data_IF_020085423472
#
_entry.id   IF_020085423472
#
_cell.length_a   1.000
_cell.length_b   1.000
_cell.length_c   1.000
_cell.angle_alpha   90.00
_cell.angle_beta   90.00
_cell.angle_gamma   90.00
#
_symmetry.space_group_name_H-M   'P 1'
#
loop_
_entity.id
_entity.type
_entity.pdbx_description
1 polymer ?
#
# COMPACT_ATOMS: atom_id res chain seq x y z
N UNK A 1 -43.58 -8.68 -35.38
CA UNK A 1 -42.31 -9.12 -34.29
C UNK A 1 -41.41 -8.24 -34.24
N UNK A 2 -41.48 -7.47 -33.25
CA UNK A 2 -40.29 -6.52 -33.20
C UNK A 2 -38.90 -7.06 -32.53
N UNK A 3 -37.37 -6.87 -33.72
CA UNK A 3 -36.21 -7.68 -32.72
C UNK A 3 -36.00 -6.53 -32.05
N UNK A 4 -35.34 -6.48 -30.62
CA UNK A 4 -34.61 -5.46 -30.49
C UNK A 4 -33.76 -6.04 -30.15
N UNK A 5 -32.62 -5.36 -31.22
CA UNK A 5 -30.76 -4.81 -30.61
C UNK A 5 -30.46 -4.94 -29.49
N UNK A 6 -30.23 -5.54 -28.80
CA UNK A 6 -29.53 -5.57 -27.49
C UNK A 6 -28.53 -4.69 -28.05
N UNK A 7 -27.77 -3.60 -27.78
CA UNK A 7 -26.64 -3.35 -27.63
C UNK A 7 -25.53 -3.55 -26.79
N UNK A 8 -24.71 -4.64 -26.53
CA UNK A 8 -24.10 -5.20 -25.34
C UNK A 8 -22.91 -4.20 -25.26
N UNK A 9 -23.20 -2.61 -24.09
CA UNK A 9 -21.69 -1.87 -24.06
C UNK A 9 -20.91 -2.17 -23.03
N UNK A 10 -19.64 -2.44 -23.82
CA UNK A 10 -18.60 -3.12 -23.81
C UNK A 10 -17.81 -2.28 -22.38
N UNK A 11 -17.46 -2.70 -21.29
CA UNK A 11 -17.02 -2.00 -20.36
C UNK A 11 -15.84 -1.50 -20.40
N UNK A 12 -15.86 0.42 -20.31
CA UNK A 12 -14.37 0.72 -20.92
C UNK A 12 -13.42 0.02 -19.88
N UNK A 13 -12.42 0.30 -21.16
CA UNK A 13 -11.37 -0.71 -20.74
C UNK A 13 -10.82 -0.03 -19.55
N UNK A 14 -10.25 -0.75 -18.11
CA UNK A 14 -9.67 -0.17 -17.20
C UNK A 14 -8.45 0.44 -17.85
N UNK A 15 -7.64 1.78 -17.66
CA UNK A 15 -5.98 2.06 -17.88
C UNK A 15 -5.12 0.91 -17.22
N UNK A 16 -4.15 0.61 -17.98
CA UNK A 16 -3.30 -0.59 -17.69
C UNK A 16 -1.77 0.83 -17.08
N UNK A 17 -1.68 0.64 -16.02
CA UNK A 17 -0.39 1.59 -15.55
C UNK A 17 0.87 0.42 -15.18
N UNK A 18 1.98 0.37 -16.22
CA UNK A 18 3.34 0.00 -16.45
C UNK A 18 4.22 0.79 -15.55
N UNK A 19 4.45 0.67 -14.34
CA UNK A 19 6.14 1.32 -13.72
C UNK A 19 7.00 0.21 -14.47
N UNK A 20 8.22 0.72 -14.83
CA UNK A 20 9.36 0.30 -14.95
C UNK A 20 10.05 0.94 -13.31
N UNK A 21 10.89 -0.26 -13.40
CA UNK A 21 12.03 -0.38 -12.28
C UNK A 21 13.17 0.33 -12.44
N UNK A 22 13.44 1.64 -12.45
CA UNK A 22 14.63 1.99 -13.38
C UNK A 22 16.11 1.85 -12.25
N UNK A 23 16.89 1.42 -12.48
CA UNK A 23 17.96 0.67 -12.29
C UNK A 23 19.13 1.41 -11.33
N UNK A 24 18.96 0.81 -9.71
CA UNK A 24 20.18 1.36 -9.23
C UNK A 24 19.75 2.52 -8.63
N UNK A 25 19.32 3.46 -7.36
CA UNK A 25 19.70 3.69 -6.25
C UNK A 25 20.65 3.15 -5.44
N UNK A 26 21.40 3.42 -5.03
CA UNK A 26 22.45 2.43 -3.74
C UNK A 26 22.49 2.59 -3.13
N UNK A 27 21.14 2.91 -2.45
CA UNK A 27 20.45 3.58 -1.29
C UNK A 27 19.58 2.71 -0.80
N UNK A 28 19.08 2.32 -1.84
CA UNK A 28 17.52 1.25 -1.45
C UNK A 28 17.78 -0.13 -1.18
N UNK A 29 17.53 0.03 0.31
CA UNK A 29 17.42 -1.34 0.71
C UNK A 29 15.74 -2.25 0.76
N UNK A 30 15.85 -3.44 -0.38
CA UNK A 30 14.55 -4.51 -0.28
C UNK A 30 14.78 -5.38 0.50
N UNK A 31 13.79 -5.68 1.22
CA UNK A 31 13.31 -6.42 2.21
C UNK A 31 11.87 -7.09 1.77
N UNK A 32 12.33 -8.46 2.35
CA UNK A 32 11.31 -9.86 1.70
C UNK A 32 9.68 -9.74 2.40
N UNK A 33 9.67 -8.89 3.59
CA UNK A 33 8.32 -8.32 4.30
C UNK A 33 8.78 -7.05 5.59
N UNK A 34 7.31 -6.26 5.35
CA UNK A 34 7.13 -5.62 6.28
C UNK A 34 7.68 -5.75 8.04
N UNK A 35 7.84 -6.93 8.13
CA UNK A 35 8.13 -7.49 10.02
C UNK A 35 9.72 -6.87 9.68
N UNK A 36 10.15 -7.91 8.30
CA UNK A 36 11.89 -7.49 8.15
C UNK A 36 12.28 -5.77 8.27
N UNK A 37 11.52 -5.33 7.65
CA UNK A 37 12.05 -3.66 7.60
C UNK A 37 11.67 -3.01 9.20
N UNK A 38 10.61 -3.32 9.70
CA UNK A 38 10.61 -2.80 11.00
C UNK A 38 11.48 -3.28 11.73
N UNK A 39 11.83 -4.26 12.13
CA UNK A 39 13.07 -5.23 12.77
C UNK A 39 14.36 -4.44 12.39
N UNK A 40 14.90 -3.98 11.18
CA UNK A 40 16.06 -3.23 10.93
C UNK A 40 15.56 -1.65 11.50
N UNK A 41 14.37 -1.02 11.48
CA UNK A 41 14.23 0.21 12.19
C UNK A 41 14.34 0.10 13.51
N UNK A 42 13.95 -1.43 14.28
CA UNK A 42 14.18 -0.92 15.66
C UNK A 42 15.32 -1.15 15.98
N UNK A 43 16.39 -1.58 15.64
CA UNK A 43 17.96 -1.51 15.87
C UNK A 43 18.49 -0.43 15.59
N UNK A 44 17.90 0.87 14.88
CA UNK A 44 18.58 2.16 14.16
C UNK A 44 18.47 3.21 15.66
N UNK A 45 19.47 3.55 15.76
CA UNK A 45 19.72 4.50 17.25
C UNK A 45 18.96 5.62 16.69
N UNK A 46 18.36 6.12 15.71
CA UNK A 46 17.87 7.55 14.93
C UNK A 46 17.07 7.57 14.79
N UNK A 47 15.51 5.97 15.34
CA UNK A 47 14.16 5.69 15.07
C UNK A 47 13.72 5.40 16.75
N UNK A 48 13.14 6.36 17.28
CA UNK A 48 12.69 6.12 18.74
C UNK A 48 11.42 5.32 18.53
N UNK A 49 11.70 4.61 19.98
CA UNK A 49 11.30 3.68 19.93
C UNK A 49 9.47 3.89 19.63
N UNK A 50 8.58 4.52 20.35
CA UNK A 50 7.52 5.69 20.23
C UNK A 50 7.14 5.30 18.72
N UNK A 51 7.97 5.68 17.96
CA UNK A 51 7.55 6.05 16.12
C UNK A 51 7.30 4.38 15.57
N UNK A 52 8.17 3.39 16.59
CA UNK A 52 8.16 1.91 16.03
C UNK A 52 6.72 1.22 16.69
N UNK A 53 6.51 1.67 17.97
CA UNK A 53 5.22 1.17 18.11
C UNK A 53 4.03 1.85 17.45
N UNK A 54 3.63 3.25 17.79
CA UNK A 54 2.76 3.72 16.90
C UNK A 54 2.72 2.80 15.11
N UNK A 55 3.96 2.59 14.70
CA UNK A 55 3.49 2.15 12.93
C UNK A 55 3.12 0.68 13.06
N UNK A 56 3.73 -0.64 14.17
CA UNK A 56 3.28 -1.09 14.61
C UNK A 56 1.27 -1.22 14.43
N UNK A 57 1.56 -0.69 15.38
CA UNK A 57 -0.11 -0.40 15.67
C UNK A 57 -0.61 0.07 14.67
N UNK A 58 -0.18 0.79 13.50
CA UNK A 58 -1.18 1.42 12.49
C UNK A 58 -1.11 -0.02 11.79
N UNK A 59 0.07 -0.36 11.50
CA UNK A 59 0.63 -1.72 10.38
C UNK A 59 -0.96 -2.80 10.75
N UNK A 60 -0.69 -3.35 12.21
CA UNK A 60 -1.91 -4.12 12.88
C UNK A 60 -4.00 -3.54 12.21
N UNK A 61 -3.56 -2.24 12.29
CA UNK A 61 -4.91 -1.73 12.29
C UNK A 61 -5.20 -1.58 10.63
N UNK A 62 -4.15 -1.43 9.86
CA UNK A 62 -4.21 -1.65 8.52
C UNK A 62 -5.04 -3.32 8.17
N UNK A 63 -3.96 -4.33 8.68
CA UNK A 63 -3.91 -6.04 7.87
C UNK A 63 -5.13 -6.66 7.74
N UNK A 64 -6.27 -5.99 8.42
CA UNK A 64 -7.46 -6.52 8.71
C UNK A 64 -8.99 -5.61 7.99
N UNK A 65 -8.33 -4.47 7.33
CA UNK A 65 -9.48 -3.53 6.83
C UNK A 65 -8.85 -3.31 5.26
N UNK A 66 -10.43 -3.26 4.91
CA UNK A 66 -10.40 -2.92 3.18
C UNK A 66 -11.02 -1.72 3.14
N UNK A 67 -11.16 -0.56 4.24
CA UNK A 67 -11.39 0.35 3.91
C UNK A 67 -10.44 1.12 5.09
N UNK A 68 -10.45 2.47 5.09
CA UNK A 68 -9.64 3.62 6.31
C UNK A 68 -9.91 4.24 6.06
N UNK A 69 -10.02 5.53 7.24
CA UNK A 69 -10.23 6.37 7.15
C UNK A 69 -8.78 7.53 8.06
N UNK A 70 -8.62 8.38 7.06
CA UNK A 70 -7.54 8.87 7.72
C UNK A 70 -7.92 10.45 7.91
N UNK A 71 -7.93 10.99 9.69
CA UNK A 71 -7.35 12.69 9.56
C UNK A 71 -6.43 13.19 10.61
N UNK A 72 -6.15 13.86 10.43
CA UNK A 72 -4.84 14.88 10.73
C UNK A 72 -3.66 13.69 11.10
N UNK A 73 -3.51 13.00 9.93
CA UNK A 73 -2.16 12.16 9.32
C UNK A 73 -2.33 10.69 10.45
N UNK A 74 -3.12 10.54 11.29
CA UNK A 74 -3.80 9.72 12.22
C UNK A 74 -4.97 8.69 11.27
N UNK A 75 -4.63 7.38 11.42
CA UNK A 75 -5.69 6.27 11.05
C UNK A 75 -7.39 6.15 12.46
N UNK A 76 -7.85 6.23 12.13
CA UNK A 76 -9.24 6.44 12.78
C UNK A 76 -10.41 5.18 12.46
#
# INVERSE_FOLDING_TARGET
MLMSLSSKKHPAAAPLLIIKKEASDTNTKEYNSIEEAIADLENDPNVSAYKIEKLRSSLKSLKNKTSITIRNGEII
#
